data_IF_423734418151
#
_entry.id   IF_423734418151
#
_cell.length_a   1.000
_cell.length_b   1.000
_cell.length_c   1.000
_cell.angle_alpha   90.00
_cell.angle_beta   90.00
_cell.angle_gamma   90.00
#
_symmetry.space_group_name_H-M   'P 1'
#
loop_
_entity.id
_entity.type
_entity.pdbx_description
1 polymer ?
#
# COMPACT_ATOMS: atom_id res chain seq x y z
N UNK A 1 34.43 -31.97 -10.78
CA UNK A 1 33.49 -32.44 -11.75
C UNK A 1 31.80 -32.62 -10.88
N UNK A 2 31.37 -31.72 -10.05
CA UNK A 2 29.77 -32.15 -9.34
C UNK A 2 28.86 -32.70 -10.64
N UNK A 3 29.12 -33.66 -10.89
CA UNK A 3 27.60 -34.81 -11.54
C UNK A 3 26.41 -34.18 -10.99
N UNK A 4 25.60 -33.16 -11.61
CA UNK A 4 24.21 -32.35 -10.95
C UNK A 4 23.03 -33.61 -11.43
N UNK A 5 22.60 -34.07 -10.36
CA UNK A 5 22.37 -35.24 -9.74
C UNK A 5 20.10 -35.29 -10.08
N UNK A 6 20.16 -35.37 -11.09
CA UNK A 6 18.39 -35.03 -11.59
C UNK A 6 17.96 -35.95 -11.47
N UNK A 7 16.98 -34.77 -10.32
CA UNK A 7 15.90 -35.69 -9.33
C UNK A 7 14.77 -35.43 -9.76
N UNK A 8 13.61 -35.98 -10.56
CA UNK A 8 12.81 -35.47 -11.29
C UNK A 8 11.41 -35.31 -10.27
N UNK A 9 11.88 -36.31 -8.48
CA UNK A 9 10.63 -35.74 -7.91
C UNK A 9 11.19 -34.57 -7.03
N UNK A 10 11.74 -34.17 -6.58
CA UNK A 10 12.72 -32.71 -6.08
C UNK A 10 11.81 -31.50 -7.05
N UNK A 11 12.37 -32.13 -8.59
CA UNK A 11 12.20 -30.47 -9.26
C UNK A 11 9.87 -30.56 -9.34
N UNK A 12 9.53 -31.72 -9.44
CA UNK A 12 7.85 -31.63 -8.97
C UNK A 12 7.88 -30.85 -7.74
N UNK A 13 8.51 -31.16 -7.00
CA UNK A 13 8.28 -30.45 -5.98
C UNK A 13 8.23 -28.93 -5.94
N UNK A 14 9.47 -28.66 -6.59
CA UNK A 14 9.79 -26.95 -6.90
C UNK A 14 8.80 -26.43 -7.68
N UNK A 15 8.50 -26.92 -8.36
CA UNK A 15 7.35 -26.29 -9.60
C UNK A 15 5.86 -26.60 -8.85
N UNK A 16 5.72 -27.21 -8.28
CA UNK A 16 4.22 -27.11 -6.91
C UNK A 16 4.24 -25.86 -5.74
N UNK A 17 5.75 -25.69 -5.19
CA UNK A 17 5.96 -24.59 -4.05
C UNK A 17 6.33 -22.99 -5.38
N UNK A 18 6.59 -23.13 -6.48
CA UNK A 18 6.48 -21.84 -7.28
C UNK A 18 4.68 -21.80 -7.65
N UNK A 19 4.30 -22.41 -7.90
CA UNK A 19 2.95 -22.35 -8.03
C UNK A 19 2.18 -21.52 -6.65
N UNK A 20 2.47 -22.03 -5.74
CA UNK A 20 1.89 -21.77 -4.67
C UNK A 20 2.68 -20.68 -4.09
N UNK A 21 3.99 -20.06 -4.17
CA UNK A 21 4.50 -18.67 -4.04
C UNK A 21 3.24 -17.27 -4.92
N UNK A 22 3.51 -18.11 -6.67
CA UNK A 22 2.67 -17.16 -7.06
C UNK A 22 0.98 -16.44 -7.14
N UNK A 23 0.49 -17.87 -6.34
CA UNK A 23 -1.24 -17.79 -5.89
C UNK A 23 -0.98 -16.30 -4.55
N UNK A 24 0.37 -16.72 -3.78
CA UNK A 24 0.54 -16.01 -2.73
C UNK A 24 0.58 -14.67 -2.92
N UNK A 25 1.25 -14.17 -3.99
CA UNK A 25 1.82 -12.98 -4.16
C UNK A 25 0.68 -12.26 -5.01
N UNK A 26 -0.54 -13.18 -5.80
CA UNK A 26 -1.58 -12.63 -6.29
C UNK A 26 -2.27 -12.22 -5.70
N UNK A 27 -2.52 -13.11 -4.41
CA UNK A 27 -3.47 -12.86 -2.96
C UNK A 27 -3.29 -11.62 -2.38
N UNK A 28 -2.03 -11.15 -2.24
CA UNK A 28 -1.12 -9.88 -1.36
C UNK A 28 -1.39 -8.68 -2.61
N UNK A 29 -1.33 -9.19 -3.72
CA UNK A 29 -1.57 -7.84 -5.03
C UNK A 29 -3.17 -7.15 -4.62
N UNK A 30 -3.84 -8.60 -5.01
CA UNK A 30 -5.36 -8.13 -5.10
C UNK A 30 -5.62 -7.32 -3.29
N UNK A 31 -5.44 -7.65 -2.42
CA UNK A 31 -5.51 -7.15 -1.16
C UNK A 31 -4.75 -5.48 -1.26
N UNK A 32 -3.70 -5.53 -1.58
CA UNK A 32 -3.39 -4.14 -1.57
C UNK A 32 -4.34 -3.25 -2.78
N UNK A 33 -4.77 -3.62 -4.21
CA UNK A 33 -5.13 -3.01 -4.55
C UNK A 33 -6.69 -2.54 -4.05
N UNK A 34 -7.68 -3.62 -3.50
CA UNK A 34 -8.37 -3.49 -2.36
C UNK A 34 -8.41 -2.10 -1.66
N UNK A 35 -7.01 -1.82 -0.39
CA UNK A 35 -6.77 -1.08 -0.18
C UNK A 35 -6.28 0.46 -0.67
N UNK A 36 -6.18 0.13 -2.24
CA UNK A 36 -6.08 1.69 -2.71
C UNK A 36 -7.32 2.08 -2.82
N UNK A 37 -8.19 1.08 -3.57
CA UNK A 37 -9.24 1.86 -3.98
C UNK A 37 -10.33 2.15 -2.72
N UNK A 38 -10.18 1.66 -1.76
CA UNK A 38 -10.39 2.30 -0.52
C UNK A 38 -9.99 3.61 0.08
N UNK A 39 -8.78 3.95 -0.25
CA UNK A 39 -8.39 4.97 0.01
C UNK A 39 -8.39 6.06 -0.68
N UNK A 40 -8.62 6.01 -1.46
CA UNK A 40 -9.08 6.60 -3.10
C UNK A 40 -10.22 7.05 -3.19
N UNK A 41 -11.35 6.40 -2.63
CA UNK A 41 -13.03 6.89 -2.22
C UNK A 41 -13.10 7.34 -1.04
N UNK A 42 -12.02 7.27 -0.36
CA UNK A 42 -12.78 8.09 0.83
C UNK A 42 -11.61 9.58 0.49
N UNK A 43 -10.73 9.58 -0.20
CA UNK A 43 -10.21 10.93 -0.14
C UNK A 43 -11.39 11.85 -0.96
N UNK A 44 -11.83 11.13 -2.34
CA UNK A 44 -12.33 11.99 -3.04
C UNK A 44 -13.57 12.59 -2.66
N UNK A 45 -14.63 12.00 -1.71
CA UNK A 45 -16.06 12.73 -1.16
C UNK A 45 -15.82 13.35 0.09
N UNK A 46 -14.87 12.96 0.94
CA UNK A 46 -15.23 13.64 1.81
C UNK A 46 -13.43 14.79 2.24
N UNK A 47 -12.96 15.51 1.37
CA UNK A 47 -11.91 16.11 1.54
C UNK A 47 -12.86 16.94 0.71
N UNK A 48 -13.40 17.22 0.06
CA UNK A 48 -14.82 18.70 -0.08
C UNK A 48 -15.35 19.11 0.75
N UNK A 49 -15.73 17.92 1.65
CA UNK A 49 -16.98 18.55 2.38
C UNK A 49 -16.28 18.87 3.79
N UNK A 50 -15.02 18.54 3.86
CA UNK A 50 -13.89 19.52 5.32
C UNK A 50 -13.88 20.77 4.68
N UNK A 51 -13.22 20.89 3.66
CA UNK A 51 -13.22 22.28 3.30
C UNK A 51 -14.27 23.04 3.18
N UNK A 52 -15.65 22.62 2.79
CA UNK A 52 -16.83 23.05 2.77
C UNK A 52 -17.44 23.52 3.69
N UNK A 53 -17.20 22.62 4.87
CA UNK A 53 -17.83 23.05 6.21
C UNK A 53 -17.15 23.49 7.47
N UNK A 54 -15.72 23.85 7.43
CA UNK A 54 -14.55 25.09 7.46
C UNK A 54 -15.37 26.75 7.54
N UNK A 55 -15.81 26.85 6.43
CA UNK A 55 -16.65 27.95 6.32
C UNK A 55 -17.86 28.57 6.64
N UNK A 56 -19.00 27.50 7.00
CA UNK A 56 -20.13 27.84 7.78
C UNK A 56 -19.81 27.57 9.60
N UNK A 57 -19.65 28.86 9.81
CA UNK A 57 -19.38 29.08 11.16
C UNK A 57 -20.85 28.52 12.20
N UNK A 58 -21.14 27.14 11.97
CA UNK A 58 -22.32 26.78 12.83
C UNK A 58 -21.74 25.47 13.43
N UNK A 59 -22.32 25.15 15.02
CA UNK A 59 -21.18 24.66 15.85
C UNK A 59 -21.56 23.01 15.46
N UNK A 60 -23.32 23.24 15.14
CA UNK A 60 -23.89 21.71 14.91
C UNK A 60 -23.50 21.23 13.78
N UNK A 61 -23.16 21.57 12.72
CA UNK A 61 -22.01 21.45 11.59
C UNK A 61 -20.34 20.95 11.71
N UNK A 62 -20.02 21.96 12.62
CA UNK A 62 -18.44 21.29 13.13
C UNK A 62 -18.46 20.17 13.57
N UNK A 63 -19.33 19.97 14.80
CA UNK A 63 -19.72 18.70 15.56
C UNK A 63 -19.85 17.22 14.36
N UNK A 64 -20.66 17.53 13.78
CA UNK A 64 -20.47 16.57 12.84
C UNK A 64 -19.80 16.28 11.86
N UNK A 65 -18.84 17.37 11.33
CA UNK A 65 -17.58 17.49 10.61
C UNK A 65 -16.87 16.62 11.14
N UNK A 66 -16.08 17.10 12.64
CA UNK A 66 -15.48 16.25 13.60
C UNK A 66 -15.33 15.01 13.78
N UNK A 67 -16.92 14.42 14.06
CA UNK A 67 -17.31 12.84 13.90
C UNK A 67 -16.59 12.54 12.33
N UNK A 68 -17.05 12.75 11.23
CA UNK A 68 -16.96 12.63 10.14
C UNK A 68 -15.42 12.65 9.49
N UNK A 69 -14.76 12.94 10.18
CA UNK A 69 -12.90 13.32 9.94
C UNK A 69 -12.43 12.28 11.27
N UNK A 70 -13.02 12.04 12.39
CA UNK A 70 -12.42 10.72 13.52
C UNK A 70 -12.96 9.40 12.50
N UNK A 71 -13.63 9.46 11.54
CA UNK A 71 -14.07 7.74 10.86
C UNK A 71 -13.30 8.06 9.80
N UNK A 72 -13.00 9.34 9.25
CA UNK A 72 -11.97 9.14 8.07
C UNK A 72 -10.44 8.65 8.92
N UNK A 73 -9.97 8.98 9.75
CA UNK A 73 -8.64 9.04 10.20
C UNK A 73 -8.88 7.49 10.77
N UNK A 74 -9.63 6.80 11.58
CA UNK A 74 -10.01 5.44 11.90
C UNK A 74 -9.22 4.22 10.78
N UNK A 75 -10.49 4.89 9.41
CA UNK A 75 -10.40 4.08 8.60
C UNK A 75 -8.92 3.98 7.80
N UNK A 76 -8.03 4.95 7.65
CA UNK A 76 -6.56 5.23 6.96
C UNK A 76 -5.56 4.55 8.19
N UNK A 77 -6.09 4.72 9.30
CA UNK A 77 -5.49 3.71 10.37
C UNK A 77 -5.59 2.23 10.05
N UNK A 78 -6.89 2.22 9.65
CA UNK A 78 -6.97 0.52 9.66
C UNK A 78 -6.60 -0.08 7.98
N UNK A 79 -6.21 0.82 6.97
CA UNK A 79 -5.86 0.78 5.44
C UNK A 79 -4.17 0.75 5.84
N UNK A 80 -3.77 1.43 6.66
CA UNK A 80 -2.15 1.48 6.94
C UNK A 80 -1.86 0.19 7.77
N UNK A 81 -2.70 0.16 8.80
CA UNK A 81 -2.04 -1.23 9.31
C UNK A 81 -2.36 -2.47 8.29
N UNK A 82 -3.44 -2.59 7.65
CA UNK A 82 -3.39 -3.74 6.47
C UNK A 82 -2.46 -3.79 5.79
N UNK A 83 -1.99 -2.32 5.10
CA UNK A 83 -0.90 -2.67 4.30
C UNK A 83 0.36 -2.89 4.87
N UNK A 84 0.60 -3.08 6.08
CA UNK A 84 2.01 -3.56 6.95
C UNK A 84 2.02 -4.84 7.27
N UNK A 85 0.89 -5.52 7.09
CA UNK A 85 0.73 -6.77 7.25
C UNK A 85 0.86 -7.18 5.97
N UNK A 86 0.59 -6.65 4.81
CA UNK A 86 0.79 -7.35 3.15
C UNK A 86 2.32 -6.96 3.30
N UNK A 87 2.80 -6.04 3.48
CA UNK A 87 4.39 -5.71 3.30
C UNK A 87 5.20 -6.65 4.04
N UNK A 88 4.50 -7.45 5.25
CA UNK A 88 5.31 -8.26 6.33
C UNK A 88 5.13 -9.52 5.52
N UNK A 89 4.30 -9.90 4.70
CA UNK A 89 3.81 -11.41 3.99
C UNK A 89 4.84 -10.94 2.69
N UNK A 90 4.72 -9.82 1.97
CA UNK A 90 5.15 -9.76 0.74
C UNK A 90 6.83 -9.66 0.64
N UNK A 91 7.46 -9.50 2.18
CA UNK A 91 8.88 -9.33 2.44
C UNK A 91 9.31 -10.82 2.41
N UNK A 92 8.43 -11.71 3.12
CA UNK A 92 8.11 -13.59 3.05
C UNK A 92 8.82 -14.04 2.17
N UNK A 93 7.70 -13.78 1.20
CA UNK A 93 6.72 -14.13 -0.07
C UNK A 93 8.62 -13.88 -0.89
N UNK A 94 9.30 -12.44 -1.18
CA UNK A 94 10.10 -12.18 -1.80
C UNK A 94 11.72 -13.13 -1.43
N UNK A 95 11.64 -13.38 0.21
CA UNK A 95 13.00 -14.65 0.43
C UNK A 95 12.63 -16.11 0.08
N UNK A 96 11.28 -16.63 -0.07
CA UNK A 96 10.98 -17.78 -0.39
C UNK A 96 11.50 -17.59 -1.96
N UNK A 97 11.13 -16.67 -2.83
CA UNK A 97 11.16 -16.56 -4.37
C UNK A 97 13.11 -16.96 -4.59
N UNK A 98 13.66 -16.30 -3.62
CA UNK A 98 15.18 -15.75 -3.42
C UNK A 98 15.74 -17.28 -3.41
N UNK A 99 15.03 -18.22 -2.43
CA UNK A 99 15.36 -19.58 -1.90
C UNK A 99 15.21 -20.61 -2.86
N UNK A 100 13.98 -20.31 -3.54
CA UNK A 100 13.56 -20.89 -4.60
C UNK A 100 14.80 -21.22 -6.21
N UNK A 101 15.09 -19.82 -6.51
CA UNK A 101 16.30 -19.06 -7.59
C UNK A 101 17.29 -19.49 -7.11
N UNK A 102 17.91 -19.85 -5.60
CA UNK A 102 19.02 -20.59 -4.84
C UNK A 102 19.25 -22.17 -5.31
N UNK A 103 17.77 -22.34 -5.57
CA UNK A 103 17.97 -24.12 -5.29
C UNK A 103 17.79 -24.66 -6.50
N UNK A 104 17.29 -23.75 -8.02
CA UNK A 104 16.90 -23.61 -9.46
C UNK A 104 17.85 -23.90 -9.95
N UNK A 105 19.42 -22.98 -9.10
CA UNK A 105 20.66 -22.61 -9.76
C UNK A 105 21.50 -23.99 -9.45
N UNK A 106 21.49 -24.61 -8.81
CA UNK A 106 21.74 -26.10 -8.71
C UNK A 106 21.70 -27.06 -9.50
N UNK A 107 20.57 -27.28 -10.78
CA UNK A 107 20.28 -27.63 -11.36
C UNK A 107 21.00 -27.42 -12.79
N UNK A 108 21.51 -27.87 -13.77
CA UNK A 108 21.83 -27.86 -14.47
C UNK A 108 21.34 -26.56 -15.99
N UNK A 109 21.73 -25.58 -15.90
CA UNK A 109 21.39 -24.17 -16.33
C UNK A 109 20.55 -24.66 -18.10
N UNK A 110 21.86 -25.48 -18.71
CA UNK A 110 21.85 -25.86 -20.17
C UNK A 110 20.22 -26.56 -20.58
N UNK A 111 19.67 -27.05 -19.77
CA UNK A 111 18.65 -27.86 -20.52
C UNK A 111 17.41 -26.54 -20.54
N UNK A 112 17.09 -26.54 -21.37
CA UNK A 112 15.97 -25.30 -21.74
C UNK A 112 14.85 -25.57 -21.12
N UNK A 113 14.59 -26.51 -20.23
CA UNK A 113 13.01 -26.71 -19.46
C UNK A 113 13.58 -25.93 -18.38
N UNK A 114 14.73 -25.90 -17.63
CA UNK A 114 15.15 -25.04 -16.57
C UNK A 114 15.56 -23.50 -16.64
N UNK A 115 15.88 -23.11 -18.06
CA UNK A 115 16.45 -21.85 -18.42
C UNK A 115 14.76 -21.05 -18.23
N UNK A 116 13.97 -21.69 -18.52
CA UNK A 116 12.42 -21.10 -18.91
C UNK A 116 11.71 -20.87 -17.53
N UNK A 117 12.17 -22.44 -16.66
CA UNK A 117 11.55 -22.37 -14.87
C UNK A 117 11.74 -20.91 -14.06
N UNK A 118 13.66 -20.96 -14.14
CA UNK A 118 14.38 -20.21 -13.22
C UNK A 118 14.09 -18.47 -14.02
N UNK A 119 13.72 -18.18 -15.26
CA UNK A 119 13.05 -16.80 -15.78
C UNK A 119 12.30 -16.87 -15.19
N UNK A 120 11.01 -17.64 -14.53
CA UNK A 120 9.62 -17.67 -13.97
C UNK A 120 9.65 -16.88 -13.11
N UNK A 121 10.56 -17.53 -12.19
CA UNK A 121 10.79 -17.45 -10.26
C UNK A 121 12.04 -16.24 -10.58
N UNK A 122 12.66 -15.87 -11.28
CA UNK A 122 13.10 -14.64 -11.01
C UNK A 122 12.21 -13.13 -11.43
N UNK A 123 11.40 -13.38 -12.40
CA UNK A 123 10.40 -12.34 -12.69
C UNK A 123 9.43 -12.27 -11.06
N UNK A 124 8.99 -13.77 -11.06
CA UNK A 124 8.17 -13.88 -9.76
C UNK A 124 8.87 -12.90 -8.02
N UNK A 125 10.36 -13.53 -8.16
CA UNK A 125 11.07 -12.48 -7.76
C UNK A 125 10.65 -11.18 -7.76
N UNK A 126 11.57 -10.39 -8.84
CA UNK A 126 11.22 -9.11 -9.34
C UNK A 126 9.85 -8.24 -8.80
N UNK A 127 8.81 -8.97 -9.32
CA UNK A 127 7.32 -8.53 -9.23
C UNK A 127 6.66 -8.81 -8.04
N UNK A 128 7.76 -9.49 -6.45
CA UNK A 128 7.42 -9.73 -5.22
C UNK A 128 7.71 -8.13 -5.06
N UNK A 129 9.23 -8.21 -5.16
CA UNK A 129 10.20 -6.73 -4.93
C UNK A 129 9.13 -5.53 -4.76
N UNK A 130 8.70 -5.19 -6.47
CA UNK A 130 7.93 -4.13 -6.77
C UNK A 130 7.01 -3.80 -6.01
N UNK A 131 6.22 -5.02 -5.77
CA UNK A 131 5.00 -5.05 -4.84
C UNK A 131 4.83 -4.18 -3.69
N UNK A 132 6.46 -5.04 -2.59
CA UNK A 132 6.20 -4.84 -1.50
C UNK A 132 7.12 -2.74 -1.18
N UNK A 133 7.67 -2.72 -2.17
CA UNK A 133 8.49 -1.24 -2.65
C UNK A 133 6.76 -0.19 -2.85
N UNK A 134 5.75 -0.99 -3.36
CA UNK A 134 4.89 -0.29 -3.76
C UNK A 134 3.60 -0.23 -2.28
N UNK A 135 4.13 -1.04 -1.67
CA UNK A 135 3.11 -1.30 -0.35
C UNK A 135 3.86 0.00 0.31
N UNK A 136 5.12 0.09 0.95
CA UNK A 136 5.77 0.99 1.63
C UNK A 136 5.82 2.35 1.16
N UNK A 137 5.49 2.97 -0.26
CA UNK A 137 5.19 4.31 -0.36
C UNK A 137 3.63 4.28 -0.18
N UNK A 138 2.53 3.54 -0.17
CA UNK A 138 1.11 3.48 0.39
C UNK A 138 1.20 3.67 1.89
N UNK A 139 2.01 2.96 2.61
CA UNK A 139 1.78 3.08 3.60
C UNK A 139 2.28 4.42 4.08
N UNK A 140 3.44 4.90 3.66
CA UNK A 140 4.01 6.23 3.91
C UNK A 140 2.81 7.48 3.54
N UNK A 141 2.18 7.28 2.36
CA UNK A 141 1.04 8.23 1.81
C UNK A 141 -0.16 7.88 2.78
N UNK A 142 -0.63 6.69 3.11
CA UNK A 142 -1.33 6.92 4.59
C UNK A 142 -0.75 7.61 5.84
N UNK A 143 0.03 7.76 6.31
CA UNK A 143 1.10 7.94 6.86
C UNK A 143 0.79 9.90 6.97
N UNK A 144 0.96 10.59 5.79
CA UNK A 144 0.74 11.45 5.54
C UNK A 144 -0.55 11.80 5.56
N UNK A 145 -1.30 11.53 4.86
CA UNK A 145 -2.89 11.78 4.79
C UNK A 145 -3.58 11.64 6.37
N UNK A 146 -3.08 10.53 6.96
CA UNK A 146 -3.10 10.52 8.46
C UNK A 146 -2.74 12.12 9.44
N UNK A 147 -1.28 12.33 9.28
CA UNK A 147 -0.88 13.55 9.95
C UNK A 147 -1.90 14.61 9.62
N UNK A 148 -2.22 15.33 8.49
CA UNK A 148 -3.23 16.04 7.42
C UNK A 148 -4.68 16.08 8.58
N UNK A 149 -5.19 14.77 8.33
CA UNK A 149 -6.55 14.97 8.84
C UNK A 149 -6.51 15.22 10.77
N UNK A 150 -5.56 14.64 11.11
CA UNK A 150 -5.31 14.87 12.37
C UNK A 150 -4.59 16.48 12.81
N UNK A 151 -4.06 17.12 12.19
CA UNK A 151 -3.52 18.21 12.41
C UNK A 151 -4.90 19.08 11.49
N UNK A 152 -5.84 18.76 10.86
CA UNK A 152 -6.89 19.63 10.34
C UNK A 152 -7.92 19.41 11.42
N UNK A 153 -8.06 18.51 12.27
CA UNK A 153 -9.00 18.20 13.75
C UNK A 153 -8.50 18.95 14.44
N UNK A 154 -7.22 19.03 14.72
CA UNK A 154 -6.63 20.04 16.07
C UNK A 154 -6.97 21.76 15.41
N UNK A 155 -6.87 21.55 14.65
CA UNK A 155 -6.94 23.36 13.57
C UNK A 155 -8.34 23.57 14.36
N UNK A 156 -9.42 22.55 13.65
CA UNK A 156 -10.64 22.89 13.82
C UNK A 156 -11.49 22.93 15.51
N UNK A 157 -10.55 22.05 16.16
CA UNK A 157 -11.09 21.86 17.35
C UNK A 157 -10.49 23.49 18.41
N UNK A 158 -9.14 23.71 17.72
CA UNK A 158 -9.05 25.41 18.12
C UNK A 158 -9.94 26.70 17.64
N UNK A 159 -10.27 26.60 16.50
CA UNK A 159 -11.06 27.45 15.97
C UNK A 159 -13.00 27.64 16.85
N UNK A 160 -12.99 26.49 17.04
CA UNK A 160 -14.24 26.40 17.45
C UNK A 160 -14.14 26.70 18.85
N UNK A 161 -13.39 26.50 19.74
CA UNK A 161 -12.34 27.21 21.39
C UNK A 161 -12.96 28.83 20.87
N UNK A 162 -11.75 29.45 19.71
CA UNK A 162 -11.84 30.60 19.83
C UNK A 162 -12.77 31.72 19.29
N UNK A 163 -13.74 30.87 18.33
CA UNK A 163 -15.27 31.78 17.35
C UNK A 163 -14.26 32.46 16.58
N UNK A 164 -12.87 31.74 15.99
CA UNK A 164 -12.17 32.66 14.51
C UNK A 164 -12.21 32.00 13.30
N UNK A 165 -12.78 32.91 12.21
CA UNK A 165 -12.68 31.72 11.08
C UNK A 165 -11.35 31.07 10.61
N UNK A 166 -11.47 30.13 10.34
CA UNK A 166 -10.11 29.09 9.97
C UNK A 166 -9.33 30.21 9.03
N UNK A 167 -7.99 29.98 8.85
CA UNK A 167 -7.15 30.73 7.99
C UNK A 167 -6.99 30.21 7.00
N UNK A 168 -7.42 30.99 5.76
CA UNK A 168 -7.44 30.35 4.09
C UNK A 168 -5.94 29.93 3.55
N UNK A 169 -5.15 30.37 4.47
CA UNK A 169 -3.83 29.79 4.02
C UNK A 169 -3.39 28.73 3.99
N UNK A 170 -3.88 28.25 5.20
CA UNK A 170 -3.98 26.68 6.27
C UNK A 170 -4.98 25.56 5.06
N UNK A 171 -5.91 26.38 4.70
CA UNK A 171 -6.56 25.62 3.81
C UNK A 171 -6.05 24.87 2.71
N UNK A 172 -5.65 26.34 1.71
CA UNK A 172 -4.87 26.14 0.70
C UNK A 172 -3.78 25.26 0.71
N UNK A 173 -3.09 25.07 1.68
CA UNK A 173 -1.72 23.95 2.00
C UNK A 173 -2.06 22.86 2.02
N UNK A 174 -3.33 22.63 2.88
CA UNK A 174 -3.44 21.71 3.19
C UNK A 174 -4.22 20.34 1.52
N UNK A 175 -5.09 21.38 0.73
CA UNK A 175 -5.27 21.26 -0.74
C UNK A 175 -3.95 20.89 -0.96
N UNK A 176 -3.26 21.61 -1.64
CA UNK A 176 -1.80 21.53 -2.29
C UNK A 176 -1.40 20.23 -1.84
N UNK A 177 -0.96 20.08 -0.45
CA UNK A 177 -0.36 18.51 -0.11
C UNK A 177 -0.79 17.69 -0.63
N UNK A 178 -2.34 17.29 -0.74
CA UNK A 178 -3.41 16.11 -0.99
C UNK A 178 -2.99 15.91 -2.48
N UNK A 179 -3.06 17.03 -3.17
CA UNK A 179 -3.61 16.64 -5.28
C UNK A 179 -1.59 16.31 -4.88
N UNK A 180 -0.63 17.01 -4.63
CA UNK A 180 0.79 16.58 -5.08
C UNK A 180 0.70 14.67 -4.47
N UNK A 181 -0.04 14.58 -3.45
CA UNK A 181 0.64 12.98 -2.69
C UNK A 181 -0.35 12.23 -3.65
N UNK A 182 -1.19 12.62 -4.06
CA UNK A 182 -2.59 11.67 -4.90
C UNK A 182 -1.73 11.18 -6.50
N UNK A 183 -1.33 12.86 -7.08
CA UNK A 183 -0.06 12.62 -7.90
C UNK A 183 0.75 11.63 -8.00
N UNK A 184 1.63 11.97 -7.13
CA UNK A 184 2.83 10.87 -6.59
C UNK A 184 2.18 9.70 -6.95
N UNK A 185 1.28 9.13 -6.33
CA UNK A 185 0.53 7.86 -6.03
C UNK A 185 0.21 7.50 -7.92
N UNK A 186 -0.59 8.25 -7.95
CA UNK A 186 -1.15 8.19 -9.60
C UNK A 186 0.58 7.49 -10.75
N UNK A 187 1.61 8.56 -10.36
CA UNK A 187 2.07 8.27 -11.29
C UNK A 187 3.69 6.75 -10.84
N UNK A 188 3.03 6.67 -9.83
CA UNK A 188 4.19 5.00 -9.28
C UNK A 188 3.86 3.90 -9.67
N UNK A 189 3.02 3.72 -10.87
CA UNK A 189 2.27 2.80 -11.35
C UNK A 189 3.00 1.96 -12.61
#
# INVERSE_FOLDING_TARGET
>A
MHTAIYRPRELQGYLKSIQIEARKIKALRDQLEAQFARVAKLEFVKYTSVVDAVIENNHQHNVQMKTTMHKYLNELRQSRNRAETIKTSLHLQTQNTRVLIKWMLRFDPEKYMFKTKLHRVESLHDYAEKLEQRTALFISYCDSQIRLVEGAIDAYSAATLRNKPFDEMARYAIIAQNEEAINRLAFSV
#
